data_IF_248148547078
#
_entry.id   IF_248148547078
#
_cell.length_a   1.000
_cell.length_b   1.000
_cell.length_c   1.000
_cell.angle_alpha   90.00
_cell.angle_beta   90.00
_cell.angle_gamma   90.00
#
_symmetry.space_group_name_H-M   'P 1'
#
loop_
_entity.id
_entity.type
_entity.pdbx_description
1 polymer ?
#
# COMPACT_ATOMS: atom_id res chain seq x y z
N UNK A 1 -9.69 18.45 33.94
CA UNK A 1 -10.75 17.67 33.79
C UNK A 1 -9.51 16.63 32.37
N UNK A 2 -9.75 15.35 33.14
CA UNK A 2 -8.74 14.54 32.60
C UNK A 2 -9.42 14.26 31.25
N UNK A 3 -9.09 14.32 30.64
CA UNK A 3 -9.60 13.73 28.96
C UNK A 3 -9.24 12.38 28.74
N UNK A 4 -10.46 11.55 28.98
CA UNK A 4 -11.14 10.53 28.51
C UNK A 4 -11.12 9.60 27.17
N UNK A 5 -9.96 9.61 26.14
CA UNK A 5 -10.86 9.07 24.80
C UNK A 5 -11.48 7.79 24.61
N UNK A 6 -11.42 7.27 25.96
CA UNK A 6 -12.63 5.88 25.44
C UNK A 6 -14.08 6.81 26.24
N UNK A 7 -14.20 7.49 26.52
CA UNK A 7 -15.62 8.46 26.82
C UNK A 7 -16.01 8.97 25.42
N UNK A 8 -14.87 9.68 24.97
CA UNK A 8 -15.49 10.39 24.05
C UNK A 8 -15.36 9.96 22.42
N UNK A 9 -14.80 8.39 22.66
CA UNK A 9 -15.13 7.62 21.59
C UNK A 9 -16.97 6.85 21.23
N UNK A 10 -17.07 6.56 22.39
CA UNK A 10 -18.67 6.54 22.69
C UNK A 10 -19.78 7.51 21.79
N UNK A 11 -19.14 9.06 21.55
CA UNK A 11 -19.90 9.77 21.37
C UNK A 11 -20.66 9.54 20.32
N UNK A 12 -22.03 10.11 19.76
CA UNK A 12 -22.30 9.99 18.70
C UNK A 12 -21.68 10.46 17.56
N UNK A 13 -21.26 10.22 16.41
CA UNK A 13 -20.47 10.71 14.85
C UNK A 13 -18.96 10.86 15.32
N UNK A 14 -18.09 10.13 16.49
CA UNK A 14 -17.14 9.83 16.81
C UNK A 14 -16.16 9.55 15.60
N UNK A 15 -15.45 10.26 15.34
CA UNK A 15 -14.28 9.80 14.22
C UNK A 15 -12.70 9.07 14.91
N UNK A 16 -13.03 9.19 16.40
CA UNK A 16 -11.81 8.86 17.22
C UNK A 16 -11.36 7.37 17.10
N UNK A 17 -9.90 6.89 16.80
CA UNK A 17 -9.64 5.98 17.06
C UNK A 17 -8.90 5.95 18.23
N UNK A 18 -8.71 4.70 19.39
CA UNK A 18 -7.37 5.03 20.36
C UNK A 18 -7.16 3.42 20.13
N UNK A 19 -5.94 3.83 19.65
CA UNK A 19 -4.23 3.16 19.57
C UNK A 19 -4.06 2.41 21.00
N UNK A 20 -3.11 1.16 21.10
CA UNK A 20 -2.50 0.97 22.50
C UNK A 20 -3.75 0.40 23.03
N UNK A 21 -4.88 -0.08 22.81
CA UNK A 21 -6.11 -0.19 23.51
C UNK A 21 -5.65 -1.92 23.91
N UNK A 22 -5.79 -2.12 25.08
CA UNK A 22 -6.05 -3.62 25.47
C UNK A 22 -7.06 -4.44 25.63
N UNK A 23 -7.54 -5.23 25.32
CA UNK A 23 -8.79 -6.16 25.76
C UNK A 23 -8.56 -7.11 26.78
N UNK A 24 -9.05 -6.83 27.83
CA UNK A 24 -9.29 -7.55 29.40
C UNK A 24 -10.22 -8.65 28.97
N UNK A 25 -11.26 -8.20 28.61
CA UNK A 25 -12.44 -9.23 29.05
C UNK A 25 -13.54 -8.98 27.81
N UNK A 26 -14.40 -9.80 27.29
CA UNK A 26 -15.50 -9.84 26.30
C UNK A 26 -16.56 -10.34 27.44
N UNK A 27 -17.99 -10.32 27.39
CA UNK A 27 -18.73 -11.05 28.46
C UNK A 27 -20.40 -10.29 27.43
N UNK A 28 -21.08 -11.09 27.87
CA UNK A 28 -22.70 -10.84 27.37
C UNK A 28 -23.33 -9.81 28.45
N UNK A 29 -24.19 -8.97 27.70
CA UNK A 29 -24.77 -7.57 28.83
C UNK A 29 -26.32 -8.38 28.66
N UNK A 30 -26.56 -7.81 29.63
CA UNK A 30 -28.06 -8.14 29.96
C UNK A 30 -28.99 -8.10 29.10
N UNK A 31 -28.58 -7.01 27.90
CA UNK A 31 -29.85 -6.60 26.45
C UNK A 31 -28.78 -7.60 25.58
N UNK A 32 -27.99 -8.49 25.99
CA UNK A 32 -27.72 -9.92 25.09
C UNK A 32 -26.98 -9.18 23.97
N UNK A 33 -26.33 -7.89 24.40
CA UNK A 33 -25.09 -7.58 23.41
C UNK A 33 -23.92 -7.76 23.90
N UNK A 34 -22.64 -7.30 22.98
CA UNK A 34 -21.30 -7.65 23.98
C UNK A 34 -21.16 -6.39 24.55
N UNK A 35 -20.36 -6.88 25.71
CA UNK A 35 -19.51 -5.85 26.58
C UNK A 35 -18.26 -6.20 26.53
N UNK A 36 -17.32 -4.89 26.28
CA UNK A 36 -15.75 -5.03 26.37
C UNK A 36 -15.29 -4.45 27.40
N UNK A 37 -14.03 -4.61 27.90
CA UNK A 37 -13.70 -4.48 29.07
C UNK A 37 -12.08 -4.37 28.84
N UNK A 38 -12.18 -2.45 28.10
CA UNK A 38 -10.60 -2.01 27.88
C UNK A 38 -9.94 -1.28 28.62
N UNK A 39 -8.83 -1.57 28.60
CA UNK A 39 -7.76 -1.09 29.45
C UNK A 39 -6.98 -0.53 28.00
N UNK A 40 -6.76 1.27 28.36
CA UNK A 40 -5.79 2.04 27.89
C UNK A 40 -5.28 3.50 28.70
N UNK A 41 -3.87 3.18 28.52
CA UNK A 41 -3.07 3.89 29.48
C UNK A 41 -3.11 3.96 31.07
N UNK A 42 -3.30 2.73 31.53
CA UNK A 42 -4.02 1.91 32.79
C UNK A 42 -5.22 1.98 33.39
N UNK A 43 -6.03 3.09 32.83
CA UNK A 43 -7.59 3.32 32.73
C UNK A 43 -8.34 1.95 32.13
N UNK A 44 -9.10 1.47 32.57
CA UNK A 44 -9.99 0.57 32.47
C UNK A 44 -11.46 0.83 32.12
N UNK A 45 -12.29 0.60 31.70
CA UNK A 45 -13.28 0.82 30.96
C UNK A 45 -14.43 -0.40 30.47
N UNK A 46 -15.82 -0.48 30.57
CA UNK A 46 -16.39 -0.68 30.14
C UNK A 46 -17.23 -0.82 28.82
N UNK A 47 -17.37 -1.32 27.45
CA UNK A 47 -17.81 -0.38 26.51
C UNK A 47 -18.63 -1.26 25.89
N UNK A 48 -19.81 -0.94 25.23
CA UNK A 48 -20.86 -1.13 24.54
C UNK A 48 -20.35 -1.85 22.94
N UNK A 49 -20.11 -3.00 22.80
CA UNK A 49 -19.46 -3.94 21.40
C UNK A 49 -20.81 -3.46 20.26
N UNK A 50 -21.00 -3.14 19.19
CA UNK A 50 -21.75 -2.88 18.19
C UNK A 50 -22.25 -4.13 18.06
N UNK A 51 -21.46 -5.47 17.96
CA UNK A 51 -22.11 -7.02 17.29
C UNK A 51 -23.02 -7.36 18.45
N UNK A 52 -23.49 -8.77 17.95
CA UNK A 52 -24.41 -9.26 18.47
C UNK A 52 -23.12 -10.65 19.13
N UNK A 53 -23.38 -10.92 20.56
CA UNK A 53 -22.80 -11.45 21.54
C UNK A 53 -22.26 -13.32 21.07
N UNK A 54 -21.00 -13.22 20.17
CA UNK A 54 -20.82 -14.71 19.74
C UNK A 54 -19.31 -15.45 21.14
N UNK A 55 -19.81 -16.13 21.76
CA UNK A 55 -18.51 -16.20 22.78
C UNK A 55 -17.47 -16.91 22.07
N UNK A 56 -17.38 -17.52 21.07
CA UNK A 56 -15.93 -17.73 20.03
C UNK A 56 -15.38 -16.95 19.27
N UNK A 57 -16.02 -15.61 18.96
CA UNK A 57 -15.81 -14.35 18.27
C UNK A 57 -15.18 -13.68 19.50
N UNK A 58 -16.21 -12.82 20.20
CA UNK A 58 -15.74 -11.75 21.23
C UNK A 58 -14.61 -12.25 21.94
N UNK A 59 -14.27 -13.83 22.48
CA UNK A 59 -13.54 -13.97 23.60
C UNK A 59 -11.95 -14.39 22.73
N UNK A 60 -11.76 -14.84 21.38
CA UNK A 60 -11.00 -14.96 20.58
C UNK A 60 -9.90 -13.71 20.53
N UNK A 61 -10.18 -12.46 20.48
CA UNK A 61 -9.45 -11.73 20.74
C UNK A 61 -8.71 -11.08 21.96
N UNK A 62 -9.16 -11.48 23.55
CA UNK A 62 -9.39 -11.04 24.40
C UNK A 62 -7.58 -11.34 25.10
N UNK A 63 -6.81 -10.86 26.08
CA UNK A 63 -5.47 -10.27 26.31
C UNK A 63 -4.68 -9.58 24.77
N UNK A 64 -5.48 -9.21 23.78
CA UNK A 64 -4.46 -8.49 22.77
C UNK A 64 -4.31 -7.78 22.89
N UNK A 65 -3.49 -6.68 21.96
CA UNK A 65 -3.61 -5.18 22.29
C UNK A 65 -3.95 -5.00 20.36
N UNK A 66 -4.64 -4.34 20.25
CA UNK A 66 -4.76 -3.35 19.01
C UNK A 66 -5.54 -1.67 19.56
N UNK A 67 -6.63 -1.44 18.55
CA UNK A 67 -7.20 0.23 18.72
C UNK A 67 -9.15 -0.22 18.53
N UNK A 68 -9.78 1.08 19.56
CA UNK A 68 -10.92 0.71 19.36
C UNK A 68 -11.68 1.74 18.23
N UNK A 69 -12.57 1.69 17.56
CA UNK A 69 -13.17 2.66 17.01
C UNK A 69 -14.40 2.41 17.47
N UNK A 70 -14.82 4.02 16.77
CA UNK A 70 -16.53 4.40 17.17
C UNK A 70 -17.51 3.56 15.84
N UNK A 71 -18.43 2.70 16.58
CA UNK A 71 -19.47 2.01 15.36
C UNK A 71 -19.87 2.85 14.47
N UNK A 72 -19.75 3.33 13.32
CA UNK A 72 -20.76 3.22 12.32
C UNK A 72 -22.15 3.69 12.23
N UNK A 73 -23.13 4.20 12.38
CA UNK A 73 -24.25 4.68 12.46
C UNK A 73 -25.26 3.81 11.89
N UNK A 74 -24.93 3.21 10.87
CA UNK A 74 -25.56 2.48 9.90
C UNK A 74 -25.82 1.08 10.25
N UNK A 75 -27.26 0.66 9.95
CA UNK A 75 -27.90 -0.46 10.48
C UNK A 75 -28.54 -0.39 12.43
N UNK A 76 -28.99 -1.86 12.89
CA UNK A 76 -29.44 -1.82 13.96
C UNK A 76 -27.65 -2.08 15.21
N UNK A 77 -26.92 -0.96 15.09
CA UNK A 77 -26.00 -0.66 15.87
C UNK A 77 -26.42 0.29 17.01
N UNK A 78 -26.15 -0.48 18.39
CA UNK A 78 -26.55 0.39 19.91
C UNK A 78 -25.91 1.66 19.54
N UNK A 79 -26.30 2.81 19.64
CA UNK A 79 -25.82 4.40 20.37
C UNK A 79 -24.63 4.14 20.71
N UNK A 80 -23.61 4.82 20.34
CA UNK A 80 -22.23 4.72 21.06
C UNK A 80 -21.61 3.39 21.25
N UNK A 81 -21.81 1.99 20.65
CA UNK A 81 -21.12 0.96 20.22
C UNK A 81 -19.91 1.32 19.73
N UNK A 82 -19.18 0.65 19.96
CA UNK A 82 -17.78 0.42 19.56
C UNK A 82 -17.08 -0.89 18.63
N UNK A 83 -16.46 -1.36 18.09
CA UNK A 83 -15.29 -2.31 17.91
C UNK A 83 -13.91 -2.20 18.27
N UNK A 84 -13.39 -3.36 18.74
CA UNK A 84 -11.97 -3.69 19.10
C UNK A 84 -11.42 -4.19 17.68
N UNK A 85 -10.30 -3.66 17.83
CA UNK A 85 -9.70 -4.33 16.48
C UNK A 85 -8.03 -4.32 16.69
N UNK A 86 -7.75 -5.77 17.00
CA UNK A 86 -6.32 -6.55 17.88
C UNK A 86 -4.88 -5.64 16.27
N UNK A 87 -4.23 -5.63 16.80
CA UNK A 87 -2.70 -5.36 15.60
C UNK A 87 -2.77 -6.66 15.60
N UNK A 88 -2.16 -6.91 14.12
CA UNK A 88 -1.74 -8.14 13.80
C UNK A 88 -0.80 -8.51 13.83
N UNK A 89 0.18 -7.58 14.34
CA UNK A 89 1.76 -7.69 14.98
C UNK A 89 1.21 -7.11 16.59
N UNK A 90 1.49 -8.17 17.27
CA UNK A 90 0.97 -7.62 18.87
C UNK A 90 2.33 -7.10 19.93
N UNK A 91 3.59 -6.65 18.98
CA UNK A 91 4.43 -5.67 19.22
C UNK A 91 4.22 -4.21 18.85
N UNK A 92 3.41 -4.46 18.01
CA UNK A 92 3.38 -2.99 17.41
C UNK A 92 2.84 -2.21 18.15
N UNK A 93 3.32 -0.72 18.09
CA UNK A 93 2.13 0.06 19.35
C UNK A 93 2.33 1.71 18.37
N UNK A 94 1.06 2.14 18.56
CA UNK A 94 1.37 3.61 18.22
C UNK A 94 1.62 4.74 18.83
N UNK A 95 3.05 5.65 18.21
CA UNK A 95 3.77 6.35 19.16
C UNK A 95 3.37 7.88 18.61
N UNK A 96 2.53 8.57 19.03
CA UNK A 96 2.33 10.27 19.20
C UNK A 96 3.51 11.12 18.62
N UNK A 97 4.33 11.00 19.77
CA UNK A 97 5.46 11.48 19.67
C UNK A 97 6.68 11.28 18.30
N UNK A 98 6.15 10.70 17.12
CA UNK A 98 6.87 10.16 16.40
C UNK A 98 6.07 10.83 15.14
N UNK A 99 4.58 11.53 15.21
CA UNK A 99 3.96 11.90 14.10
C UNK A 99 4.74 13.41 13.58
N UNK A 100 4.33 13.33 12.13
CA UNK A 100 4.64 14.62 11.20
C UNK A 100 3.40 14.81 10.76
N UNK A 101 2.94 15.71 10.71
CA UNK A 101 1.60 16.77 10.00
C UNK A 101 2.32 17.67 8.79
N UNK A 102 3.71 18.30 8.93
CA UNK A 102 3.97 19.81 8.26
C UNK A 102 3.66 19.16 6.93
N UNK A 103 2.79 20.77 6.76
CA UNK A 103 2.63 21.48 5.28
C UNK A 103 4.05 21.97 4.82
N UNK A 104 5.56 20.97 4.38
CA UNK A 104 6.13 21.72 4.09
C UNK A 104 6.29 22.19 2.89
N UNK A 105 5.98 23.45 2.40
CA UNK A 105 6.01 24.06 0.80
C UNK A 105 7.36 24.36 0.28
N UNK A 106 7.50 22.73 -0.09
CA UNK A 106 8.92 22.14 -0.54
C UNK A 106 8.40 22.39 -2.46
N UNK A 107 9.54 22.94 -3.27
CA UNK A 107 9.48 22.56 -4.52
C UNK A 107 9.13 21.30 -4.92
N UNK A 108 9.03 20.14 -3.74
CA UNK A 108 8.84 18.80 -3.96
C UNK A 108 7.43 18.42 -3.69
N UNK A 109 6.04 19.52 -3.50
CA UNK A 109 4.82 19.20 -3.05
C UNK A 109 4.44 18.82 -1.76
N UNK A 110 3.33 19.23 -1.54
CA UNK A 110 2.71 18.50 -0.34
C UNK A 110 3.55 17.19 0.01
N UNK A 111 4.11 17.28 1.59
CA UNK A 111 4.42 15.75 1.95
C UNK A 111 3.33 15.94 2.90
N UNK A 112 2.76 13.87 2.66
CA UNK A 112 1.88 13.37 3.08
C UNK A 112 1.79 13.47 4.44
N UNK A 113 0.78 13.57 5.20
CA UNK A 113 1.05 13.33 6.86
C UNK A 113 1.13 11.61 7.04
N UNK A 114 2.29 11.79 7.78
CA UNK A 114 3.24 10.56 9.01
C UNK A 114 2.48 10.04 10.54
N UNK A 115 2.23 9.07 10.23
CA UNK A 115 1.88 8.75 12.18
C UNK A 115 3.13 7.73 12.08
N UNK A 116 3.34 8.38 13.77
CA UNK A 116 4.63 7.46 14.07
C UNK A 116 4.22 6.15 15.15
N UNK A 117 5.39 4.96 14.72
CA UNK A 117 4.49 3.44 15.27
C UNK A 117 5.61 2.85 15.38
N UNK A 118 5.90 1.97 16.59
CA UNK A 118 6.85 0.68 16.81
C UNK A 118 6.71 -0.59 16.95
N UNK A 119 7.39 -1.33 16.41
CA UNK A 119 7.36 -2.63 16.84
C UNK A 119 8.70 -3.73 17.37
N UNK A 120 8.59 -5.09 17.67
CA UNK A 120 10.11 -5.36 18.13
C UNK A 120 11.28 -5.25 17.09
N UNK A 121 10.46 -5.96 15.79
CA UNK A 121 11.25 -5.31 14.91
C UNK A 121 11.91 -4.53 13.94
N UNK A 122 11.19 -3.03 14.94
CA UNK A 122 11.76 -1.87 14.34
C UNK A 122 12.27 -0.77 15.99
N UNK A 123 12.71 -1.42 16.85
CA UNK A 123 12.79 -0.95 18.30
C UNK A 123 13.11 0.27 18.10
N UNK A 124 13.84 1.23 17.02
CA UNK A 124 13.87 2.61 17.04
C UNK A 124 12.68 3.85 16.91
N UNK A 125 10.98 2.48 15.94
CA UNK A 125 9.79 3.55 15.55
C UNK A 125 10.48 3.72 14.28
N UNK A 126 9.04 3.64 13.58
CA UNK A 126 8.80 3.93 12.11
C UNK A 126 8.05 4.82 11.56
N UNK A 127 7.70 5.27 10.57
CA UNK A 127 6.50 6.43 10.58
C UNK A 127 6.08 5.46 9.30
N UNK A 128 4.21 5.60 8.90
CA UNK A 128 3.45 5.22 8.24
C UNK A 128 2.47 6.03 7.68
N UNK A 129 2.21 6.25 6.27
CA UNK A 129 0.55 7.44 5.95
C UNK A 129 -0.35 7.63 7.13
N UNK A 130 -1.03 8.35 6.91
CA UNK A 130 -2.25 8.21 7.83
C UNK A 130 -3.31 7.36 6.89
N UNK A 131 -3.79 6.91 8.10
CA UNK A 131 -4.79 5.37 7.52
C UNK A 131 -4.30 4.59 8.05
N UNK A 132 -3.60 4.64 7.38
CA UNK A 132 -3.13 2.90 7.32
C UNK A 132 -2.18 2.21 9.15
N UNK A 133 -2.74 0.95 9.59
CA UNK A 133 -2.02 0.33 10.34
C UNK A 133 -1.09 -0.53 9.94
N UNK A 134 -0.09 -0.94 10.35
CA UNK A 134 1.36 -1.48 9.21
C UNK A 134 0.63 -2.93 10.38
N UNK A 135 1.01 -3.67 9.19
CA UNK A 135 1.39 -5.61 9.01
C UNK A 135 2.70 -5.84 9.92
N UNK A 136 2.66 -6.96 9.92
CA UNK A 136 3.68 -7.48 10.63
C UNK A 136 4.95 -7.33 10.51
N UNK A 137 5.89 -6.62 11.53
CA UNK A 137 7.32 -6.26 11.57
C UNK A 137 7.16 -5.34 10.92
N UNK A 138 5.85 -4.52 11.18
CA UNK A 138 5.44 -3.07 11.01
C UNK A 138 5.67 -3.08 9.09
N UNK A 139 5.52 -3.59 8.61
CA UNK A 139 5.63 -3.39 7.05
C UNK A 139 4.18 -2.85 6.58
N UNK A 140 4.60 -2.28 5.20
CA UNK A 140 3.68 -1.36 4.32
C UNK A 140 4.27 -1.48 3.11
N UNK A 141 3.17 -1.32 1.86
CA UNK A 141 3.91 -0.93 1.22
C UNK A 141 3.62 0.64 0.82
N UNK A 142 4.92 1.48 0.45
CA UNK A 142 4.76 2.94 0.32
C UNK A 142 3.57 3.24 -0.85
N UNK A 143 2.76 4.70 -1.28
CA UNK A 143 2.41 5.13 -2.12
C UNK A 143 3.28 5.70 -2.93
N UNK A 144 3.25 5.44 -3.78
CA UNK A 144 4.38 5.49 -5.24
C UNK A 144 3.51 5.60 -6.68
N UNK A 145 2.11 5.94 -6.36
CA UNK A 145 1.25 6.19 -7.28
C UNK A 145 1.14 7.73 -7.87
N UNK A 146 1.22 7.72 -9.49
CA UNK A 146 1.56 9.12 -9.72
C UNK A 146 -0.42 9.75 -9.83
N UNK A 147 -0.74 10.81 -9.82
CA UNK A 147 -1.82 11.27 -9.85
C UNK A 147 -2.14 11.69 -11.21
N UNK A 148 -3.27 11.44 -11.55
CA UNK A 148 -3.95 11.52 -12.91
C UNK A 148 -5.37 12.65 -12.73
N UNK A 149 -5.24 13.60 -13.67
CA UNK A 149 -6.84 14.46 -13.44
C UNK A 149 -7.42 13.93 -14.72
N UNK A 150 -9.05 13.50 -14.51
CA UNK A 150 -9.93 13.36 -15.38
C UNK A 150 -11.24 13.58 -15.17
N UNK A 151 -11.70 14.44 -16.23
CA UNK A 151 -13.35 15.04 -16.37
C UNK A 151 -14.25 13.62 -16.25
N UNK A 152 -14.59 13.30 -15.65
CA UNK A 152 -15.67 11.96 -15.68
C UNK A 152 -17.51 12.47 -16.16
N UNK A 153 -18.02 12.31 -17.38
CA UNK A 153 -19.14 12.14 -17.84
C UNK A 153 -19.91 11.53 -17.02
N UNK A 154 -21.46 12.01 -16.89
CA UNK A 154 -22.94 11.86 -16.21
C UNK A 154 -23.15 10.54 -15.96
N UNK A 155 -22.78 9.84 -17.32
CA UNK A 155 -23.31 8.14 -17.76
C UNK A 155 -22.25 7.63 -16.63
N UNK A 156 -20.93 7.29 -16.77
CA UNK A 156 -19.93 7.32 -15.61
C UNK A 156 -20.44 7.25 -14.42
N UNK A 157 -20.61 8.47 -13.41
CA UNK A 157 -21.15 8.89 -12.37
C UNK A 157 -22.44 7.59 -12.23
N UNK A 158 -23.33 7.77 -13.31
CA UNK A 158 -24.61 7.13 -13.01
C UNK A 158 -24.26 5.26 -12.80
N UNK A 159 -23.27 5.10 -12.98
CA UNK A 159 -23.12 3.41 -13.00
C UNK A 159 -22.47 3.35 -12.29
N UNK A 160 -21.08 4.45 -11.18
CA UNK A 160 -20.81 4.03 -10.36
C UNK A 160 -21.68 3.64 -8.83
N UNK A 161 -23.17 5.13 -8.70
CA UNK A 161 -23.79 4.95 -8.26
C UNK A 161 -24.31 3.75 -8.13
N UNK A 162 -24.92 3.23 -9.04
CA UNK A 162 -25.33 2.03 -9.40
C UNK A 162 -25.27 0.72 -8.16
N UNK A 163 -23.83 0.82 -8.24
CA UNK A 163 -22.74 -0.02 -6.97
C UNK A 163 -22.72 0.81 -5.76
N UNK A 164 -22.85 1.71 -5.47
CA UNK A 164 -22.96 2.48 -4.24
C UNK A 164 -21.86 3.28 -4.46
N UNK A 165 -20.75 3.06 -5.20
CA UNK A 165 -19.24 3.50 -5.31
C UNK A 165 -19.71 4.63 -5.61
N UNK A 166 -18.28 5.80 -5.60
CA UNK A 166 -17.89 7.15 -6.26
C UNK A 166 -17.79 6.89 -7.49
N UNK A 167 -16.74 7.49 -8.80
CA UNK A 167 -16.02 7.65 -9.67
C UNK A 167 -14.83 6.77 -9.57
N UNK A 168 -14.19 7.30 -8.74
CA UNK A 168 -13.02 7.39 -7.73
C UNK A 168 -12.57 6.06 -7.19
N UNK A 169 -13.36 5.40 -6.55
CA UNK A 169 -13.54 4.50 -5.73
C UNK A 169 -14.02 3.12 -6.98
N UNK A 170 -14.50 3.43 -7.75
CA UNK A 170 -14.79 2.11 -8.99
C UNK A 170 -13.43 2.00 -9.94
N UNK A 171 -13.01 3.17 -10.27
CA UNK A 171 -11.96 3.07 -11.26
C UNK A 171 -10.47 2.95 -10.73
N UNK A 172 -10.72 3.33 -8.77
CA UNK A 172 -9.33 2.54 -8.20
C UNK A 172 -9.33 0.82 -7.91
N UNK A 173 -10.82 0.68 -7.33
CA UNK A 173 -11.25 -0.86 -7.85
C UNK A 173 -10.76 -1.79 -9.40
N UNK A 174 -11.16 -0.71 -10.34
CA UNK A 174 -11.11 -1.61 -11.47
C UNK A 174 -9.26 -1.94 -11.91
N UNK A 175 -8.61 -0.53 -11.65
CA UNK A 175 -7.36 -0.65 -11.84
C UNK A 175 -6.35 -1.85 -10.90
N UNK A 176 -6.87 -1.42 -9.87
CA UNK A 176 -6.40 -2.59 -8.90
C UNK A 176 -6.82 -4.71 -9.41
N UNK A 177 -7.82 -4.13 -9.66
CA UNK A 177 -7.88 -6.11 -10.60
C UNK A 177 -6.83 -6.16 -12.14
N UNK A 178 -6.39 -4.93 -12.79
CA UNK A 178 -6.09 -5.08 -14.16
C UNK A 178 -4.62 -5.19 -13.75
N UNK A 179 -4.49 -4.14 -12.85
CA UNK A 179 -2.90 -4.70 -12.32
C UNK A 179 -2.32 -5.25 -11.50
N UNK A 180 -3.58 -6.50 -11.47
CA UNK A 180 -3.29 -7.61 -10.28
C UNK A 180 -3.06 -7.41 -8.63
N UNK A 181 -2.91 -6.25 -8.42
CA UNK A 181 -3.09 -5.70 -7.18
C UNK A 181 -3.56 -6.54 -5.73
N UNK A 182 -2.74 -7.40 -4.97
CA UNK A 182 -3.16 -7.51 -3.59
C UNK A 182 -2.82 -6.91 -2.38
N UNK A 183 -3.62 -6.72 -1.74
CA UNK A 183 -3.64 -5.90 -0.56
C UNK A 183 -3.82 -6.53 0.85
N UNK A 184 -2.68 -6.93 1.10
CA UNK A 184 -2.76 -8.02 2.30
C UNK A 184 -2.44 -7.66 3.58
N UNK A 185 -3.19 -8.01 4.66
CA UNK A 185 -3.36 -7.30 5.89
C UNK A 185 -2.05 -7.21 6.89
N UNK A 186 -0.84 -8.50 6.38
CA UNK A 186 0.39 -8.91 6.67
C UNK A 186 1.07 -7.55 6.18
N UNK A 187 0.92 -6.87 4.86
CA UNK A 187 1.86 -6.01 4.17
C UNK A 187 0.93 -5.04 3.59
N UNK A 188 -0.19 -4.14 4.12
CA UNK A 188 -1.35 -3.36 3.59
C UNK A 188 -0.82 -2.37 2.66
N UNK A 189 -1.08 -1.66 1.79
CA UNK A 189 -0.83 -1.04 0.92
C UNK A 189 -1.30 0.79 1.19
N UNK A 190 -0.08 1.47 1.04
CA UNK A 190 -0.90 2.94 1.22
C UNK A 190 -1.35 3.34 0.67
N UNK A 191 -1.18 3.10 -0.81
CA UNK A 191 -1.55 3.61 -1.80
C UNK A 191 -3.64 3.05 -2.16
N UNK A 192 -3.81 2.22 -1.41
CA UNK A 192 -5.55 1.88 -1.46
C UNK A 192 -5.60 1.27 -2.37
N UNK A 193 -4.80 1.02 -3.72
CA UNK A 193 -5.27 -0.18 -4.31
C UNK A 193 -5.62 -1.88 -3.73
N UNK A 194 -6.59 -2.44 -4.49
CA UNK A 194 -6.45 -4.02 -3.99
C UNK A 194 -7.57 -4.58 -5.32
N UNK A 195 -7.46 -5.35 -5.69
CA UNK A 195 -7.96 -6.46 -6.66
C UNK A 195 -9.14 -6.94 -6.02
N UNK A 196 -10.28 -7.19 -6.42
CA UNK A 196 -11.36 -7.84 -5.37
C UNK A 196 -11.98 -9.41 -5.76
N UNK A 197 -11.04 -9.98 -6.77
CA UNK A 197 -10.81 -11.36 -6.89
C UNK A 197 -9.91 -11.55 -8.07
N UNK A 198 -10.15 -13.00 -7.78
CA UNK A 198 -9.26 -13.76 -9.14
C UNK A 198 -9.73 -13.48 -10.51
N UNK A 199 -11.39 -13.51 -10.48
CA UNK A 199 -12.38 -13.96 -11.65
C UNK A 199 -12.13 -12.46 -12.21
N UNK A 200 -12.15 -11.43 -11.35
CA UNK A 200 -12.55 -10.01 -11.88
C UNK A 200 -11.36 -9.48 -12.13
N UNK A 201 -10.09 -10.20 -12.13
CA UNK A 201 -8.67 -9.54 -12.77
C UNK A 201 -8.89 -10.38 -14.25
N UNK A 202 -9.84 -11.46 -14.32
CA UNK A 202 -9.36 -12.31 -15.73
C UNK A 202 -10.62 -11.62 -16.25
N UNK A 203 -11.48 -10.72 -15.64
CA UNK A 203 -12.59 -10.32 -16.49
C UNK A 203 -11.92 -8.62 -17.08
N UNK A 204 -11.18 -7.98 -16.02
CA UNK A 204 -10.65 -6.76 -16.26
C UNK A 204 -9.52 -6.92 -17.35
N UNK A 205 -8.66 -8.08 -17.56
CA UNK A 205 -7.69 -8.17 -18.80
C UNK A 205 -8.39 -8.30 -19.88
N UNK A 206 -9.21 -9.15 -19.86
CA UNK A 206 -10.11 -9.53 -20.99
C UNK A 206 -10.74 -8.75 -21.80
N UNK A 207 -11.60 -7.32 -20.58
CA UNK A 207 -12.13 -6.42 -21.36
C UNK A 207 -10.83 -5.13 -21.89
N UNK A 208 -9.81 -5.29 -21.30
CA UNK A 208 -8.31 -4.46 -21.83
C UNK A 208 -7.86 -5.22 -23.13
N UNK A 209 -7.54 -6.57 -23.04
CA UNK A 209 -7.37 -7.13 -24.58
C UNK A 209 -8.23 -6.75 -25.43
N UNK A 210 -9.74 -7.45 -25.46
CA UNK A 210 -10.87 -6.60 -25.92
C UNK A 210 -10.80 -5.35 -27.08
N UNK A 211 -10.33 -4.85 -26.18
CA UNK A 211 -10.80 -2.97 -26.45
C UNK A 211 -10.01 -2.21 -26.90
N UNK A 212 -8.65 -2.72 -26.52
CA UNK A 212 -7.40 -1.93 -27.25
C UNK A 212 -6.49 -3.17 -27.41
N UNK A 213 -6.37 -4.44 -27.06
CA UNK A 213 -5.19 -5.27 -27.32
C UNK A 213 -4.67 -5.04 -29.21
N UNK A 214 -5.50 -4.36 -30.12
CA UNK A 214 -4.94 -3.91 -31.15
C UNK A 214 -3.99 -3.05 -30.95
N UNK A 215 -3.87 -2.31 -29.73
CA UNK A 215 -2.88 -1.14 -29.77
C UNK A 215 -1.68 -1.61 -28.82
N UNK A 216 -1.44 -3.17 -28.32
CA UNK A 216 -1.01 -3.99 -27.42
C UNK A 216 0.43 -3.42 -27.97
N UNK A 217 1.59 -3.05 -27.29
CA UNK A 217 2.98 -3.21 -27.67
C UNK A 217 3.46 -4.23 -26.81
N UNK A 218 5.03 -5.02 -27.35
CA UNK A 218 5.22 -6.28 -26.52
C UNK A 218 6.79 -4.95 -25.45
N UNK A 219 5.81 -5.37 -24.63
CA UNK A 219 6.84 -4.41 -23.33
C UNK A 219 8.28 -5.37 -23.69
N UNK A 220 8.34 -6.69 -23.01
CA UNK A 220 9.47 -7.00 -22.62
C UNK A 220 10.46 -6.93 -24.36
N UNK A 221 9.90 -7.29 -25.20
CA UNK A 221 11.09 -6.95 -26.54
C UNK A 221 12.05 -5.66 -26.77
N UNK A 222 10.62 -4.66 -26.22
CA UNK A 222 11.54 -3.06 -26.00
C UNK A 222 12.11 -3.18 -25.25
N UNK A 223 11.89 -3.82 -23.50
CA UNK A 223 13.02 -3.75 -22.82
C UNK A 223 14.44 -4.71 -22.95
N UNK A 224 14.13 -6.14 -24.08
CA UNK A 224 15.48 -6.56 -23.92
C UNK A 224 16.13 -5.85 -25.00
N UNK A 225 15.36 -4.72 -26.09
CA UNK A 225 16.08 -3.96 -27.19
C UNK A 225 16.75 -2.95 -26.31
N UNK A 226 16.31 -2.75 -25.45
CA UNK A 226 16.81 -1.40 -24.55
C UNK A 226 18.20 -2.06 -24.37
N UNK A 227 18.42 -3.62 -23.28
CA UNK A 227 19.05 -4.28 -22.98
C UNK A 227 20.03 -4.28 -23.54
N UNK A 228 20.12 -4.51 -24.58
CA UNK A 228 21.02 -5.19 -25.97
C UNK A 228 21.78 -3.95 -26.50
N UNK A 229 20.96 -2.88 -26.93
CA UNK A 229 21.44 -1.41 -26.87
C UNK A 229 22.63 -1.30 -25.90
N UNK A 230 22.38 -1.11 -24.80
CA UNK A 230 23.20 -0.64 -23.46
C UNK A 230 24.20 -1.83 -23.21
N UNK A 231 24.31 -3.23 -23.55
CA UNK A 231 24.99 -3.71 -23.75
C UNK A 231 26.35 -3.83 -25.12
N UNK A 232 25.73 -2.86 -26.25
CA UNK A 232 26.37 -3.06 -27.56
C UNK A 232 27.33 -2.01 -26.91
N UNK A 233 26.51 -0.94 -26.24
CA UNK A 233 27.09 0.55 -25.93
C UNK A 233 28.12 0.05 -25.02
N UNK A 234 28.10 -0.39 -24.04
CA UNK A 234 29.11 -1.13 -23.13
C UNK A 234 30.71 -1.65 -23.72
N UNK A 235 29.76 -2.51 -24.90
CA UNK A 235 31.26 -3.06 -25.86
C UNK A 235 31.56 -2.27 -26.61
N UNK A 236 31.14 -0.88 -26.88
CA UNK A 236 32.04 0.29 -27.96
C UNK A 236 32.76 0.77 -27.00
N UNK A 237 32.46 0.99 -25.64
CA UNK A 237 33.18 1.84 -24.64
C UNK A 237 34.59 0.59 -24.26
N UNK A 238 33.62 -0.08 -23.98
CA UNK A 238 35.60 -1.33 -23.48
C UNK A 238 36.54 -1.38 -24.88
N UNK A 239 35.75 -1.54 -25.92
CA UNK A 239 36.62 -1.38 -26.91
C UNK A 239 37.28 -0.20 -27.39
N UNK A 240 36.36 1.14 -27.20
CA UNK A 240 37.44 2.35 -27.09
C UNK A 240 38.69 1.92 -26.39
N UNK A 241 38.49 1.77 -24.54
CA UNK A 241 39.59 1.67 -23.62
C UNK A 241 40.73 1.30 -24.45
N UNK A 242 40.05 -0.09 -24.83
CA UNK A 242 41.40 -1.15 -25.11
C UNK A 242 42.19 -0.63 -26.37
N UNK A 243 41.98 0.37 -27.60
CA UNK A 243 42.42 0.77 -28.13
C UNK A 243 43.05 2.16 -28.07
N UNK A 244 42.80 2.78 -26.70
CA UNK A 244 43.57 3.59 -26.02
C UNK A 244 44.64 3.26 -25.54
N UNK A 245 44.63 1.58 -24.99
CA UNK A 245 45.31 1.10 -24.38
C UNK A 245 46.80 1.14 -25.27
N UNK A 246 46.28 0.34 -25.79
CA UNK A 246 47.16 -0.28 -27.57
C UNK A 246 47.47 1.14 -27.72
N UNK A 247 47.28 2.37 -28.47
CA UNK A 247 47.52 3.28 -28.90
C UNK A 247 48.91 3.97 -27.72
N UNK A 248 48.91 4.03 -26.55
CA UNK A 248 49.44 4.08 -25.31
C UNK A 248 50.83 3.01 -25.44
N UNK A 249 50.33 1.65 -25.82
CA UNK A 249 51.36 0.91 -25.79
C UNK A 249 52.46 1.03 -27.03
N UNK A 250 52.65 1.91 -27.99
CA UNK A 250 52.81 2.54 -29.09
C UNK A 250 52.46 1.37 -29.91
N UNK A 251 51.04 0.72 -30.04
CA UNK A 251 50.71 0.60 -31.68
C UNK A 251 50.30 1.51 -32.62
N UNK A 252 49.45 0.98 -33.12
CA UNK A 252 49.08 2.32 -34.22
C UNK A 252 47.48 1.84 -34.59
N UNK A 253 46.62 2.31 -34.58
CA UNK A 253 45.13 2.40 -35.19
C UNK A 253 44.57 1.76 -36.47
N UNK A 254 45.50 2.33 -37.07
CA UNK A 254 45.42 2.18 -38.47
C UNK A 254 45.61 0.97 -39.02
N UNK A 255 46.22 0.03 -38.52
CA UNK A 255 47.16 -0.65 -38.80
C UNK A 255 46.18 -1.54 -38.25
N UNK A 256 45.80 -2.13 -36.87
CA UNK A 256 44.83 -2.43 -36.52
C UNK A 256 43.60 -2.56 -37.71
N UNK A 257 42.68 -1.47 -37.74
CA UNK A 257 41.87 -1.10 -38.72
C UNK A 257 42.11 -1.84 -40.03
N UNK A 258 42.99 -1.64 -40.82
CA UNK A 258 43.55 -2.39 -41.89
C UNK A 258 43.49 -4.38 -41.34
N UNK A 259 44.02 -4.36 -40.55
CA UNK A 259 44.34 -5.80 -40.83
C UNK A 259 42.63 -6.40 -40.27
N UNK A 260 42.30 -5.83 -39.36
CA UNK A 260 40.09 -6.31 -39.41
C UNK A 260 40.18 -5.94 -40.66
N UNK A 261 40.01 -4.98 -41.48
CA UNK A 261 39.11 -4.83 -42.60
C UNK A 261 39.41 -5.99 -43.65
N UNK A 262 40.85 -6.32 -43.73
CA UNK A 262 41.61 -7.70 -44.84
C UNK A 262 41.09 -8.84 -44.19
N UNK A 263 40.01 -8.98 -42.87
CA UNK A 263 40.30 -10.47 -42.66
C UNK A 263 38.81 -10.53 -42.71
N UNK A 264 37.82 -9.37 -42.73
CA UNK A 264 36.22 -8.89 -43.31
C UNK A 264 36.08 -9.07 -44.80
N UNK A 265 37.15 -8.80 -45.68
CA UNK A 265 37.15 -8.59 -46.92
C UNK A 265 37.37 -10.19 -47.18
N UNK A 266 38.08 -10.93 -46.70
CA UNK A 266 38.81 -12.64 -47.06
C UNK A 266 37.02 -13.66 -46.65
N UNK A 267 36.10 -12.76 -45.71
CA UNK A 267 35.40 -13.39 -45.04
C UNK A 267 33.69 -13.50 -46.18
N UNK A 268 33.76 -12.17 -47.01
CA UNK A 268 32.90 -12.13 -47.56
C UNK A 268 33.18 -12.35 -49.32
N UNK A 269 34.46 -13.08 -49.73
CA UNK A 269 34.43 -13.96 -50.62
C UNK A 269 34.77 -15.17 -50.65
N UNK A 270 34.72 -15.38 -49.79
CA UNK A 270 34.04 -17.10 -49.36
C UNK A 270 33.06 -18.04 -49.48
#
# INVERSE_FOLDING_TARGET
>A
MIFDPLSELTQPGSNLRVHNARLIDAQQSETGQTLLTIEHAGITRELIGAGPWSEEHNRRDVGQIGYVVAAKPFGEVSPGGCYFRPYLDQSLRRVPELDRFEEVSGDEGPQPEVIGWYCDAKPGGFRAPVGIVPGEDGRFVPDETIEVTLRVPPEFVREAHQVQMTPAELLRSFVGDLAGIQNFTACPRADRYGSNGSDERDYAEAWLHRAHGFNAIDLDALENRAREDQERQWQRDEFADLLDEFESAGGQADELFAAVQAILDKQEKG
#
